data_IF_230978805735
#
_entry.id   IF_230978805735
#
_cell.length_a   1.000
_cell.length_b   1.000
_cell.length_c   1.000
_cell.angle_alpha   90.00
_cell.angle_beta   90.00
_cell.angle_gamma   90.00
#
_symmetry.space_group_name_H-M   'P 1'
#
loop_
_entity.id
_entity.type
_entity.pdbx_description
1 polymer ?
#
# COMPACT_ATOMS: atom_id res chain seq x y z
N UNK A 1 10.25 -36.79 14.53
CA UNK A 1 9.55 -37.11 13.11
C UNK A 1 8.04 -36.32 12.66
N UNK A 2 7.95 -35.24 13.80
CA UNK A 2 6.29 -34.39 13.53
C UNK A 2 6.77 -33.23 13.20
N UNK A 3 7.74 -32.32 13.28
CA UNK A 3 8.15 -31.25 12.98
C UNK A 3 8.65 -31.18 11.44
N UNK A 4 9.53 -31.66 10.78
CA UNK A 4 9.61 -32.44 9.35
C UNK A 4 8.29 -31.95 8.56
N UNK A 5 7.79 -32.86 9.13
CA UNK A 5 6.22 -32.79 8.62
C UNK A 5 5.27 -31.14 8.42
N UNK A 6 5.14 -31.20 9.44
CA UNK A 6 4.56 -29.54 9.48
C UNK A 6 5.47 -28.61 8.77
N UNK A 7 6.87 -28.50 8.20
CA UNK A 7 7.42 -28.18 7.23
C UNK A 7 7.26 -28.87 6.21
N UNK A 8 7.44 -29.56 5.81
CA UNK A 8 6.68 -29.87 4.57
C UNK A 8 5.27 -29.79 4.18
N UNK A 9 4.32 -29.68 4.99
CA UNK A 9 3.16 -29.24 4.59
C UNK A 9 3.17 -27.74 4.20
N UNK A 10 3.77 -27.25 4.86
CA UNK A 10 3.94 -25.83 4.58
C UNK A 10 4.40 -24.98 3.71
N UNK A 11 5.36 -26.29 3.02
CA UNK A 11 6.32 -25.83 2.15
C UNK A 11 5.39 -25.88 0.41
N UNK A 12 4.62 -27.15 1.08
CA UNK A 12 3.40 -27.49 0.16
C UNK A 12 2.56 -26.39 -0.20
N UNK A 13 1.76 -26.22 1.38
CA UNK A 13 1.23 -25.30 0.99
C UNK A 13 1.21 -23.82 0.08
N UNK A 14 2.72 -23.21 0.63
CA UNK A 14 4.00 -21.72 -0.24
C UNK A 14 3.67 -22.05 -1.43
N UNK A 15 4.07 -23.84 -1.97
CA UNK A 15 4.52 -23.81 -3.43
C UNK A 15 3.13 -23.92 -3.78
N UNK A 16 2.02 -24.15 -3.23
CA UNK A 16 0.44 -24.27 -4.03
C UNK A 16 0.47 -22.92 -4.31
N UNK A 17 0.45 -21.94 -3.13
CA UNK A 17 0.17 -20.34 -3.64
C UNK A 17 0.90 -19.92 -4.61
N UNK A 18 1.98 -20.10 -4.57
CA UNK A 18 3.00 -19.96 -5.20
C UNK A 18 3.08 -19.88 -7.09
N UNK A 19 2.60 -21.27 -6.97
CA UNK A 19 1.92 -21.60 -8.19
C UNK A 19 0.84 -21.21 -8.80
N UNK A 20 0.10 -20.88 -7.94
CA UNK A 20 -1.62 -20.31 -8.17
C UNK A 20 -1.53 -19.09 -8.74
N UNK A 21 -0.36 -18.25 -7.98
CA UNK A 21 0.00 -16.46 -8.32
C UNK A 21 1.21 -16.83 -9.52
N UNK A 22 2.02 -17.50 -9.57
CA UNK A 22 2.72 -17.98 -11.19
C UNK A 22 1.61 -18.00 -12.62
N UNK A 23 0.69 -19.04 -12.10
CA UNK A 23 -0.37 -19.17 -13.14
C UNK A 23 -1.41 -17.75 -13.62
N UNK A 24 -1.43 -17.18 -12.67
CA UNK A 24 -2.15 -15.72 -12.48
C UNK A 24 -1.07 -15.22 -13.68
N UNK A 25 -0.19 -14.71 -13.52
CA UNK A 25 0.80 -14.19 -14.25
C UNK A 25 1.33 -14.44 -15.55
N UNK A 26 0.88 -15.78 -15.92
CA UNK A 26 1.30 -16.17 -17.04
C UNK A 26 -0.09 -16.36 -17.70
N UNK A 27 -1.99 -16.14 -17.18
CA UNK A 27 -2.74 -16.25 -17.91
C UNK A 27 -2.81 -14.71 -18.26
N UNK A 28 -2.23 -13.69 -17.53
CA UNK A 28 -2.23 -12.17 -17.98
C UNK A 28 -1.12 -12.06 -18.99
N UNK A 29 -0.29 -12.89 -19.62
CA UNK A 29 0.21 -12.77 -20.92
C UNK A 29 -0.02 -13.44 -21.64
N UNK A 30 -1.20 -14.11 -21.87
CA UNK A 30 -2.16 -14.38 -22.60
C UNK A 30 -3.12 -13.36 -23.70
N UNK A 31 -3.38 -13.02 -24.66
CA UNK A 31 -3.72 -11.79 -25.56
C UNK A 31 -5.36 -11.85 -25.14
N UNK A 32 -5.81 -13.29 -24.73
CA UNK A 32 -7.18 -13.38 -24.85
C UNK A 32 -8.22 -12.71 -24.02
N UNK A 33 -7.56 -12.47 -22.85
CA UNK A 33 -9.06 -11.06 -21.80
C UNK A 33 -8.73 -10.15 -22.05
N UNK A 34 -8.03 -9.14 -23.16
CA UNK A 34 -7.68 -7.61 -22.94
C UNK A 34 -8.79 -6.99 -23.80
N UNK A 35 -10.00 -8.14 -24.69
CA UNK A 35 -11.07 -7.09 -25.20
C UNK A 35 -12.06 -7.14 -24.75
N UNK A 36 -12.05 -6.65 -23.70
CA UNK A 36 -13.64 -6.29 -23.18
C UNK A 36 -12.98 -5.12 -22.29
N UNK A 37 -12.99 -3.66 -23.59
CA UNK A 37 -12.91 -2.28 -23.38
C UNK A 37 -14.31 -1.67 -23.14
N UNK A 38 -14.55 -0.77 -21.98
CA UNK A 38 -15.27 -0.60 -22.00
C UNK A 38 -16.34 0.28 -23.22
N UNK A 39 -18.07 -0.01 -22.79
CA UNK A 39 -18.63 1.34 -23.57
C UNK A 39 -18.92 2.82 -21.97
N UNK A 40 -18.83 3.46 -21.81
CA UNK A 40 -18.68 4.41 -21.22
C UNK A 40 -19.98 4.79 -21.09
N UNK A 41 -20.71 5.34 -19.95
CA UNK A 41 -22.26 5.18 -19.58
C UNK A 41 -23.12 6.43 -20.62
N UNK A 42 -24.44 6.27 -20.30
CA UNK A 42 -25.72 7.00 -20.18
C UNK A 42 -26.74 7.34 -19.15
N UNK A 43 -27.20 7.85 -18.42
CA UNK A 43 -28.13 7.73 -17.27
C UNK A 43 -28.98 7.38 -17.46
N UNK A 44 -29.29 6.26 -16.31
CA UNK A 44 -30.74 5.94 -16.46
C UNK A 44 -30.78 5.30 -14.55
N UNK A 45 -30.63 6.61 -13.93
CA UNK A 45 -31.19 6.47 -12.24
C UNK A 45 -32.68 6.46 -11.90
N UNK A 46 -33.58 6.14 -12.87
CA UNK A 46 -35.10 5.82 -12.13
C UNK A 46 -36.02 4.77 -12.81
N UNK A 47 -35.37 3.87 -13.95
CA UNK A 47 -35.97 3.20 -14.19
C UNK A 47 -36.00 1.08 -13.67
N UNK A 48 -35.39 0.99 -12.98
CA UNK A 48 -34.48 -0.21 -12.49
C UNK A 48 -35.10 -1.10 -11.42
N UNK A 49 -35.98 -0.94 -10.66
CA UNK A 49 -36.55 -1.27 -9.41
C UNK A 49 -37.70 -2.69 -9.79
N UNK A 50 -38.29 -2.49 -11.08
CA UNK A 50 -39.26 -3.28 -11.35
C UNK A 50 -39.03 -4.64 -12.16
N UNK A 51 -37.81 -4.83 -12.66
CA UNK A 51 -37.25 -5.97 -13.91
C UNK A 51 -36.60 -6.75 -12.22
N UNK A 52 -36.45 -6.80 -11.68
CA UNK A 52 -35.44 -7.38 -11.05
C UNK A 52 -36.04 -8.70 -10.49
N UNK A 53 -36.96 -9.47 -10.06
CA UNK A 53 -37.72 -9.83 -9.32
C UNK A 53 -38.70 -11.08 -10.19
N UNK A 54 -38.95 -10.83 -11.52
CA UNK A 54 -40.16 -11.68 -11.91
C UNK A 54 -39.82 -13.04 -11.76
N UNK A 55 -38.89 -13.31 -12.05
CA UNK A 55 -38.31 -14.44 -12.08
C UNK A 55 -38.65 -15.13 -10.67
N UNK A 56 -38.58 -14.39 -9.48
CA UNK A 56 -39.63 -15.48 -8.12
C UNK A 56 -41.13 -15.46 -8.84
N UNK A 57 -41.66 -15.33 -9.52
CA UNK A 57 -43.14 -15.66 -9.70
C UNK A 57 -43.56 -16.62 -11.79
N UNK A 58 -42.80 -16.62 -12.15
CA UNK A 58 -42.42 -17.07 -13.54
C UNK A 58 -41.04 -18.27 -13.25
N UNK A 59 -41.85 -19.17 -13.20
CA UNK A 59 -40.55 -20.92 -13.47
C UNK A 59 -40.24 -21.11 -14.96
N UNK A 60 -40.66 -20.11 -16.01
CA UNK A 60 -40.25 -20.20 -17.34
C UNK A 60 -38.82 -19.43 -17.18
N UNK A 61 -38.94 -18.53 -16.18
CA UNK A 61 -37.25 -17.90 -16.08
C UNK A 61 -36.31 -18.73 -15.32
N UNK A 62 -36.30 -19.31 -14.76
CA UNK A 62 -35.98 -20.43 -13.97
C UNK A 62 -35.35 -21.54 -14.89
N UNK A 63 -35.30 -21.71 -16.00
CA UNK A 63 -34.80 -22.17 -16.89
C UNK A 63 -33.89 -22.29 -17.52
N UNK A 64 -32.22 -22.53 -17.33
CA UNK A 64 -31.73 -22.13 -18.09
C UNK A 64 -30.67 -22.78 -19.10
N UNK A 65 -30.81 -23.13 -20.39
CA UNK A 65 -29.99 -23.78 -21.10
C UNK A 65 -29.52 -23.01 -22.10
N UNK A 66 -28.57 -23.45 -23.47
CA UNK A 66 -27.60 -23.06 -24.30
C UNK A 66 -28.20 -24.09 -25.21
N UNK A 67 -29.15 -23.98 -26.17
CA UNK A 67 -29.49 -24.12 -27.17
C UNK A 67 -30.37 -25.09 -27.15
N UNK A 68 -31.38 -25.60 -28.24
CA UNK A 68 -32.49 -26.33 -28.14
C UNK A 68 -31.91 -28.30 -28.65
N UNK A 69 -30.90 -28.67 -28.34
CA UNK A 69 -30.71 -30.26 -28.14
C UNK A 69 -30.13 -30.68 -26.72
N UNK A 70 -30.91 -31.90 -26.35
CA UNK A 70 -30.88 -32.83 -26.11
C UNK A 70 -29.34 -33.25 -24.75
N UNK A 71 -29.09 -31.90 -24.03
CA UNK A 71 -28.37 -31.57 -23.09
C UNK A 71 -28.53 -32.62 -21.57
N UNK A 72 -27.98 -32.79 -20.91
CA UNK A 72 -28.52 -33.63 -19.66
C UNK A 72 -28.77 -32.41 -18.90
N UNK A 73 -30.12 -32.01 -18.36
CA UNK A 73 -30.68 -30.93 -17.28
C UNK A 73 -30.51 -31.17 -16.33
N UNK A 74 -29.93 -31.05 -14.94
CA UNK A 74 -29.98 -31.21 -13.63
C UNK A 74 -31.07 -29.77 -13.07
N UNK A 75 -31.65 -30.42 -11.93
CA UNK A 75 -32.61 -29.50 -11.08
C UNK A 75 -31.55 -28.86 -10.19
N UNK A 76 -31.36 -27.66 -9.65
CA UNK A 76 -30.61 -27.54 -8.66
C UNK A 76 -31.84 -26.91 -7.69
N UNK A 77 -31.95 -27.71 -6.91
CA UNK A 77 -32.95 -26.57 -5.43
C UNK A 77 -32.31 -26.17 -4.74
N UNK A 78 -32.55 -24.30 -4.49
CA UNK A 78 -32.41 -23.79 -3.57
C UNK A 78 -32.87 -23.69 -2.47
N UNK A 79 -32.86 -22.75 -1.82
CA UNK A 79 -33.66 -22.56 -0.74
C UNK A 79 -35.42 -21.70 -0.48
N UNK A 80 -35.56 -21.48 -1.88
CA UNK A 80 -36.89 -21.09 -1.93
C UNK A 80 -37.23 -21.54 -4.14
N UNK A 81 -36.50 -21.70 -4.43
CA UNK A 81 -36.63 -22.32 -6.09
C UNK A 81 -36.01 -23.02 -6.45
N UNK A 82 -36.67 -23.59 -7.42
CA UNK A 82 -35.77 -24.89 -8.35
C UNK A 82 -35.42 -24.47 -9.50
N UNK A 83 -33.90 -24.76 -9.70
CA UNK A 83 -33.94 -23.92 -11.38
C UNK A 83 -33.49 -25.30 -12.20
N UNK A 84 -33.94 -25.42 -13.40
CA UNK A 84 -33.53 -25.70 -14.30
C UNK A 84 -32.04 -25.78 -15.26
N UNK A 85 -31.05 -26.50 -14.86
CA UNK A 85 -29.21 -26.06 -15.92
C UNK A 85 -29.47 -27.19 -16.51
N UNK A 86 -28.51 -26.47 -17.64
CA UNK A 86 -27.81 -27.98 -18.58
C UNK A 86 -26.24 -27.73 -17.49
N UNK A 87 -26.23 -28.96 -17.13
CA UNK A 87 -25.98 -29.86 -16.35
C UNK A 87 -23.88 -29.47 -16.52
N UNK A 88 -24.04 -29.18 -18.30
CA UNK A 88 -22.44 -29.01 -19.07
C UNK A 88 -21.72 -27.56 -18.54
N UNK A 89 -22.98 -26.52 -18.94
CA UNK A 89 -22.20 -25.15 -18.34
C UNK A 89 -22.28 -24.61 -16.73
N UNK A 90 -23.05 -25.77 -15.99
CA UNK A 90 -22.71 -25.53 -14.63
C UNK A 90 -21.38 -26.02 -14.35
N UNK A 91 -21.16 -27.22 -14.82
CA UNK A 91 -19.95 -28.38 -14.86
C UNK A 91 -18.47 -27.02 -15.25
N UNK A 92 -18.82 -26.76 -16.18
CA UNK A 92 -17.31 -25.45 -16.85
C UNK A 92 -17.41 -24.68 -15.56
N UNK A 93 -18.15 -24.02 -15.41
CA UNK A 93 -18.64 -22.71 -14.41
C UNK A 93 -18.14 -23.11 -12.92
N UNK A 94 -18.48 -24.09 -12.60
CA UNK A 94 -17.99 -24.75 -10.79
C UNK A 94 -16.83 -25.87 -11.11
N UNK A 95 -16.43 -25.39 -9.96
CA UNK A 95 -15.39 -27.05 -9.58
C UNK A 95 -16.13 -27.47 -8.53
N UNK A 96 -16.83 -26.99 -7.99
CA UNK A 96 -18.13 -27.91 -7.39
C UNK A 96 -19.38 -28.72 -7.81
N UNK A 97 -19.46 -28.02 -8.88
CA UNK A 97 -20.38 -29.05 -9.63
C UNK A 97 -19.96 -29.90 -10.71
N UNK A 98 -18.71 -29.67 -11.55
CA UNK A 98 -17.51 -30.45 -11.51
C UNK A 98 -16.55 -31.93 -10.93
N UNK A 99 -16.96 -31.72 -9.71
CA UNK A 99 -16.39 -32.56 -8.65
C UNK A 99 -17.62 -33.09 -8.21
N UNK A 100 -18.95 -32.59 -8.08
CA UNK A 100 -20.06 -33.22 -8.33
C UNK A 100 -20.56 -34.24 -9.09
N UNK A 101 -20.44 -34.29 -10.56
CA UNK A 101 -20.59 -34.75 -11.72
C UNK A 101 -19.89 -36.18 -11.78
N UNK A 102 -18.63 -35.94 -11.37
CA UNK A 102 -17.94 -36.99 -11.69
C UNK A 102 -17.67 -37.59 -10.30
N UNK A 103 -18.39 -37.45 -9.44
CA UNK A 103 -18.74 -38.65 -8.11
C UNK A 103 -19.88 -39.56 -8.43
N UNK A 104 -20.04 -40.66 -7.57
CA UNK A 104 -20.58 -41.65 -7.62
C UNK A 104 -21.54 -41.41 -6.69
N UNK A 105 -22.45 -40.12 -6.42
CA UNK A 105 -23.13 -40.05 -5.43
C UNK A 105 -24.48 -39.83 -5.91
N UNK A 106 -25.86 -40.09 -5.24
CA UNK A 106 -27.06 -39.97 -5.23
C UNK A 106 -27.46 -39.11 -6.23
N UNK A 107 -26.92 -37.65 -5.68
CA UNK A 107 -26.84 -36.57 -6.39
C UNK A 107 -27.24 -36.78 -8.03
N UNK A 108 -26.14 -37.58 -8.58
CA UNK A 108 -25.68 -37.70 -10.06
C UNK A 108 -26.85 -38.22 -10.47
N UNK A 109 -27.28 -39.58 -9.81
CA UNK A 109 -28.35 -40.37 -10.36
C UNK A 109 -29.39 -40.25 -10.35
N UNK A 110 -29.97 -38.73 -9.42
CA UNK A 110 -31.24 -38.78 -9.36
C UNK A 110 -31.63 -37.22 -10.16
N UNK A 111 -30.38 -36.53 -10.63
CA UNK A 111 -30.40 -35.50 -11.60
C UNK A 111 -31.01 -34.32 -10.31
N UNK A 112 -30.99 -33.94 -9.55
CA UNK A 112 -31.33 -33.15 -8.64
C UNK A 112 -30.05 -32.60 -8.00
N UNK A 113 -30.03 -31.66 -7.50
CA UNK A 113 -29.14 -30.95 -6.63
C UNK A 113 -29.82 -30.09 -5.44
N UNK A 114 -29.27 -30.48 -4.29
CA UNK A 114 -30.00 -29.95 -3.09
C UNK A 114 -29.25 -28.82 -2.73
N UNK A 115 -28.83 -27.30 -2.81
CA UNK A 115 -28.33 -26.06 -1.73
C UNK A 115 -29.31 -25.43 -1.31
N UNK A 116 -30.01 -25.88 -0.21
CA UNK A 116 -30.93 -25.41 0.90
C UNK A 116 -30.80 -24.20 1.54
N UNK A 117 -29.06 -23.95 1.79
CA UNK A 117 -28.39 -22.88 2.33
C UNK A 117 -27.65 -21.54 1.24
N UNK A 118 -28.47 -21.72 0.22
CA UNK A 118 -28.17 -20.89 -0.90
C UNK A 118 -29.55 -20.38 -1.29
N UNK A 119 -29.08 -18.55 -1.08
CA UNK A 119 -29.97 -18.05 -1.81
C UNK A 119 -30.58 -17.97 -3.24
N UNK A 120 -31.65 -18.14 -3.42
CA UNK A 120 -32.07 -18.14 -4.58
C UNK A 120 -32.01 -16.87 -5.81
N UNK A 121 -32.10 -15.82 -5.24
CA UNK A 121 -31.58 -15.01 -5.95
C UNK A 121 -30.00 -14.76 -6.13
N UNK A 122 -29.32 -14.98 -4.77
CA UNK A 122 -27.72 -15.00 -5.12
C UNK A 122 -27.04 -16.31 -6.56
N UNK A 123 -28.04 -17.52 -6.24
CA UNK A 123 -28.42 -18.32 -7.05
C UNK A 123 -28.29 -17.80 -8.68
N UNK A 124 -29.72 -17.00 -8.82
CA UNK A 124 -29.98 -16.83 -10.30
C UNK A 124 -29.22 -15.55 -10.80
N UNK A 125 -28.24 -14.55 -10.05
CA UNK A 125 -27.26 -13.75 -10.50
C UNK A 125 -26.16 -14.52 -10.94
N UNK A 126 -25.94 -15.71 -10.03
CA UNK A 126 -24.70 -16.49 -11.11
C UNK A 126 -24.89 -17.26 -11.92
N UNK A 127 -26.41 -17.21 -12.34
CA UNK A 127 -26.65 -18.25 -13.68
C UNK A 127 -26.95 -17.05 -14.78
N UNK A 128 -27.44 -15.96 -13.97
CA UNK A 128 -27.39 -14.50 -15.42
C UNK A 128 -26.02 -14.32 -15.68
N UNK A 129 -25.15 -14.72 -15.05
CA UNK A 129 -23.88 -14.16 -15.28
C UNK A 129 -23.13 -15.02 -16.14
N UNK A 130 -23.19 -16.18 -15.80
CA UNK A 130 -22.63 -17.52 -16.87
C UNK A 130 -23.29 -17.90 -18.49
N UNK A 131 -24.89 -17.76 -18.29
CA UNK A 131 -25.41 -17.80 -19.31
C UNK A 131 -25.97 -16.69 -20.44
N UNK A 132 -26.24 -15.25 -19.40
CA UNK A 132 -26.30 -14.18 -20.43
C UNK A 132 -25.34 -13.27 -20.17
N UNK A 133 -24.28 -13.29 -19.51
CA UNK A 133 -22.87 -12.67 -19.35
C UNK A 133 -23.60 -11.20 -18.69
N UNK A 134 -24.42 -11.44 -17.71
CA UNK A 134 -25.29 -10.09 -17.21
C UNK A 134 -25.20 -10.04 -16.03
N UNK A 135 -23.86 -9.24 -15.38
CA UNK A 135 -23.71 -8.67 -13.39
C UNK A 135 -24.54 -7.95 -13.16
N UNK A 136 -25.33 -8.35 -12.18
CA UNK A 136 -25.95 -7.49 -11.31
C UNK A 136 -26.47 -8.06 -10.23
N UNK A 137 -25.54 -7.72 -9.57
CA UNK A 137 -24.96 -7.57 -7.74
C UNK A 137 -25.34 -6.47 -7.19
N UNK A 138 -26.04 -6.76 -6.40
CA UNK A 138 -26.27 -5.72 -5.60
C UNK A 138 -25.28 -5.39 -4.28
N UNK A 139 -24.85 -4.34 -4.04
CA UNK A 139 -24.02 -3.58 -3.16
C UNK A 139 -24.17 -4.48 -1.87
N UNK A 140 -25.35 -3.95 -1.31
CA UNK A 140 -25.60 -5.00 -0.03
C UNK A 140 -25.23 -6.58 0.36
N UNK A 141 -25.91 -6.83 -1.10
CA UNK A 141 -25.25 -8.37 -0.88
C UNK A 141 -24.10 -8.90 -1.50
N UNK A 142 -23.69 -8.18 -1.61
CA UNK A 142 -22.04 -8.12 -2.56
C UNK A 142 -21.17 -9.34 -1.58
N UNK A 143 -21.09 -9.50 -0.18
CA UNK A 143 -20.57 -10.04 0.89
C UNK A 143 -20.86 -12.13 0.96
N UNK A 144 -22.20 -11.76 0.55
CA UNK A 144 -22.97 -13.03 0.43
C UNK A 144 -23.19 -13.69 -0.55
N UNK A 145 -23.35 -12.72 -1.42
CA UNK A 145 -22.56 -13.13 -3.73
C UNK A 145 -20.84 -13.80 -3.31
N UNK A 146 -20.00 -13.16 -2.94
CA UNK A 146 -18.95 -13.79 -2.74
C UNK A 146 -18.66 -14.94 -1.68
N UNK A 147 -19.33 -15.10 -0.45
CA UNK A 147 -19.71 -16.27 0.23
C UNK A 147 -19.67 -17.28 -0.74
N UNK A 148 -20.89 -17.21 -1.46
CA UNK A 148 -21.72 -18.52 -2.21
C UNK A 148 -20.00 -18.61 -3.32
N UNK A 149 -20.27 -17.92 -3.96
CA UNK A 149 -19.09 -18.22 -5.02
C UNK A 149 -17.94 -18.74 -4.84
N UNK A 150 -17.46 -18.72 -3.18
CA UNK A 150 -16.28 -19.44 -3.13
C UNK A 150 -16.42 -20.49 -2.37
N UNK A 151 -18.00 -20.53 -1.86
CA UNK A 151 -18.32 -22.24 -1.51
C UNK A 151 -18.40 -23.20 -2.88
N UNK A 152 -19.21 -22.50 -3.85
CA UNK A 152 -19.27 -23.30 -5.17
C UNK A 152 -17.88 -23.40 -6.29
N UNK A 153 -16.98 -22.64 -5.49
CA UNK A 153 -15.37 -22.70 -6.25
C UNK A 153 -16.08 -21.94 -7.70
N UNK A 154 -16.65 -20.97 -7.92
CA UNK A 154 -16.91 -20.02 -9.29
C UNK A 154 -16.20 -19.00 -9.21
N UNK A 155 -14.72 -19.63 -9.74
CA UNK A 155 -14.02 -18.55 -10.02
C UNK A 155 -14.03 -17.16 -10.22
N UNK A 156 -14.52 -17.18 -11.91
CA UNK A 156 -14.82 -16.44 -12.79
C UNK A 156 -15.48 -15.01 -12.19
N UNK A 157 -16.71 -15.78 -11.75
CA UNK A 157 -17.91 -14.86 -10.91
C UNK A 157 -17.66 -14.45 -9.70
N UNK A 158 -16.57 -14.92 -9.03
CA UNK A 158 -15.46 -14.49 -7.54
C UNK A 158 -14.59 -13.20 -8.10
N UNK A 159 -14.16 -13.40 -9.28
CA UNK A 159 -13.30 -12.52 -9.50
C UNK A 159 -13.57 -10.94 -9.51
N UNK A 160 -14.97 -11.49 -11.15
CA UNK A 160 -15.96 -10.32 -10.92
C UNK A 160 -16.28 -9.40 -9.79
N UNK A 161 -17.26 -10.65 -8.84
CA UNK A 161 -17.39 -9.64 -7.45
C UNK A 161 -16.35 -9.04 -6.38
N UNK A 162 -14.95 -9.73 -6.32
CA UNK A 162 -13.84 -8.97 -5.87
C UNK A 162 -13.52 -7.89 -6.69
N UNK A 163 -13.62 -8.12 -7.77
CA UNK A 163 -13.14 -6.60 -8.66
C UNK A 163 -14.23 -5.35 -8.43
N UNK A 164 -15.83 -5.56 -8.57
CA UNK A 164 -16.57 -4.95 -7.96
C UNK A 164 -16.45 -4.08 -6.65
N UNK A 165 -15.79 -5.53 -5.63
CA UNK A 165 -15.34 -5.20 -4.26
C UNK A 165 -14.49 -4.00 -3.73
N UNK A 166 -13.28 -4.16 -5.11
CA UNK A 166 -12.23 -3.12 -5.03
C UNK A 166 -12.38 -1.88 -4.99
N UNK A 167 -13.59 -1.49 -5.92
CA UNK A 167 -14.20 -0.08 -6.13
C UNK A 167 -15.19 0.55 -5.05
N UNK A 168 -15.85 -0.43 -4.57
CA UNK A 168 -16.91 0.03 -3.26
C UNK A 168 -16.25 -0.22 -1.84
N UNK A 169 -14.73 -0.78 -2.11
CA UNK A 169 -14.26 -0.54 -0.74
C UNK A 169 -14.02 1.31 -0.01
N UNK A 170 -14.36 1.39 1.02
CA UNK A 170 -14.32 2.39 1.45
C UNK A 170 -14.05 2.07 3.52
N UNK A 171 -13.61 2.80 4.50
CA UNK A 171 -13.05 3.36 5.88
C UNK A 171 -14.11 2.65 6.30
N UNK A 172 -15.39 2.12 5.99
CA UNK A 172 -16.90 2.05 6.69
C UNK A 172 -17.29 0.87 6.50
N UNK A 173 -16.67 0.09 5.40
CA UNK A 173 -16.66 -1.18 5.20
C UNK A 173 -15.80 -2.14 5.09
N UNK A 174 -14.19 -1.80 5.40
CA UNK A 174 -13.26 -2.57 5.28
C UNK A 174 -13.27 -3.37 6.22
N UNK A 175 -13.21 -3.37 7.32
CA UNK A 175 -13.23 -4.17 8.34
C UNK A 175 -14.14 -5.59 8.32
N UNK A 176 -15.27 -5.09 7.83
CA UNK A 176 -16.44 -5.86 7.77
C UNK A 176 -15.83 -7.03 6.71
N UNK A 177 -15.66 -6.73 5.81
CA UNK A 177 -15.13 -7.27 4.56
C UNK A 177 -14.16 -7.91 4.98
N UNK A 178 -13.15 -7.72 6.12
CA UNK A 178 -11.87 -8.51 6.37
C UNK A 178 -12.54 -9.49 7.29
N UNK A 179 -13.27 -9.80 8.42
CA UNK A 179 -14.36 -10.35 9.43
C UNK A 179 -14.44 -11.30 8.20
N UNK A 180 -15.01 -11.33 7.26
CA UNK A 180 -16.17 -12.02 6.18
C UNK A 180 -14.92 -13.03 5.91
N UNK A 181 -14.09 -12.63 5.23
CA UNK A 181 -13.02 -12.95 4.41
C UNK A 181 -11.99 -14.21 5.70
N UNK A 182 -11.91 -13.62 6.69
CA UNK A 182 -11.30 -14.87 7.73
C UNK A 182 -12.58 -15.58 8.26
N UNK A 183 -13.71 -15.31 8.46
CA UNK A 183 -14.46 -16.36 8.49
C UNK A 183 -15.17 -17.88 7.53
N UNK A 184 -14.86 -17.33 6.14
CA UNK A 184 -14.96 -17.79 4.98
C UNK A 184 -13.29 -18.56 4.51
N UNK A 185 -13.08 -18.37 5.15
CA UNK A 185 -10.95 -18.92 4.65
C UNK A 185 -10.71 -17.92 2.87
N UNK A 186 -11.60 -16.74 2.75
CA UNK A 186 -11.39 -16.07 1.36
C UNK A 186 -10.16 -15.85 0.75
N UNK A 187 -8.46 -16.42 0.78
CA UNK A 187 -7.90 -15.17 0.56
C UNK A 187 -7.89 -14.04 -0.39
N UNK A 188 -8.63 -14.71 -1.53
CA UNK A 188 -9.01 -13.41 -2.71
C UNK A 188 -9.42 -12.13 -1.97
N UNK A 189 -10.13 -12.56 -1.39
CA UNK A 189 -11.12 -11.76 -0.29
C UNK A 189 -10.14 -10.54 0.29
N UNK A 190 -9.17 -11.41 1.21
CA UNK A 190 -8.28 -10.91 2.01
C UNK A 190 -7.59 -9.89 1.84
N UNK A 191 -6.78 -10.75 0.61
CA UNK A 191 -6.14 -9.73 -0.21
C UNK A 191 -6.81 -8.33 -0.88
N UNK A 192 -7.73 -8.57 -1.36
CA UNK A 192 -8.46 -7.28 -2.40
C UNK A 192 -8.81 -5.97 -1.17
N UNK A 193 -9.10 -6.58 0.32
CA UNK A 193 -8.97 -5.98 1.72
C UNK A 193 -7.55 -5.00 2.25
N UNK A 194 -6.84 -6.44 1.98
CA UNK A 194 -5.21 -5.95 2.29
C UNK A 194 -4.80 -4.85 1.34
N UNK A 195 -4.97 -5.09 -0.04
CA UNK A 195 -4.61 -3.87 -1.29
C UNK A 195 -5.13 -2.28 -0.98
N UNK A 196 -6.57 -2.62 -1.09
CA UNK A 196 -7.19 -1.41 -0.24
C UNK A 196 -6.24 -0.51 1.17
N UNK A 197 -5.88 -1.23 2.11
CA UNK A 197 -6.04 -0.39 3.49
C UNK A 197 -4.22 -0.54 3.34
N UNK A 198 -3.36 -1.25 2.21
CA UNK A 198 -2.06 -0.55 1.82
C UNK A 198 -1.93 0.59 0.99
N UNK A 199 -2.76 0.92 0.47
CA UNK A 199 -2.79 1.91 -0.33
C UNK A 199 -2.99 3.27 -0.03
N UNK A 200 -3.94 2.95 1.48
CA UNK A 200 -4.40 4.32 2.66
C UNK A 200 -3.65 3.87 3.83
N UNK A 201 -2.35 3.28 4.14
CA UNK A 201 -1.57 3.16 5.21
C UNK A 201 -2.37 4.13 6.46
N UNK A 202 -1.51 5.48 5.78
CA UNK A 202 -1.37 6.13 6.59
C UNK A 202 -2.61 7.88 6.78
N UNK A 203 -3.61 6.84 5.56
CA UNK A 203 -4.76 7.98 6.03
C UNK A 203 -6.05 7.40 6.87
N UNK A 204 -5.67 5.64 7.45
CA UNK A 204 -6.58 5.77 8.03
C UNK A 204 -6.06 4.87 8.90
N UNK A 205 -5.09 5.49 10.09
CA UNK A 205 -4.98 4.81 11.06
C UNK A 205 -5.48 3.97 12.21
N UNK A 206 -6.95 4.53 12.35
CA UNK A 206 -7.47 3.78 13.08
C UNK A 206 -7.91 2.53 12.64
N UNK A 207 -7.73 2.50 11.50
CA UNK A 207 -8.41 0.69 10.79
C UNK A 207 -7.37 0.08 10.72
N UNK A 208 -6.07 0.65 10.77
CA UNK A 208 -4.58 -0.09 10.39
C UNK A 208 -4.77 -0.88 12.37
N UNK A 209 -4.92 0.16 13.44
CA UNK A 209 -4.67 0.07 14.68
C UNK A 209 -5.45 -1.27 14.75
N UNK A 210 -6.37 -1.79 14.27
CA UNK A 210 -7.53 -2.64 14.33
C UNK A 210 -6.58 -3.90 13.98
N UNK A 211 -5.80 -3.72 13.40
CA UNK A 211 -5.19 -5.28 12.65
C UNK A 211 -4.47 -6.32 13.80
N UNK A 212 -3.52 -7.13 13.48
CA UNK A 212 -2.45 -7.88 13.94
C UNK A 212 -1.74 -7.57 13.53
N UNK A 213 -0.18 -7.69 14.33
CA UNK A 213 1.13 -6.91 13.91
C UNK A 213 1.28 -8.20 12.72
N UNK A 214 0.90 -9.16 12.10
CA UNK A 214 1.24 -9.83 11.40
C UNK A 214 0.53 -9.54 10.02
N UNK A 215 -0.56 -8.47 10.22
CA UNK A 215 -1.15 -8.14 9.42
C UNK A 215 -1.05 -7.07 9.00
N UNK A 216 -0.42 -5.81 10.01
CA UNK A 216 -0.13 -4.98 9.58
C UNK A 216 1.26 -5.24 9.03
N UNK A 217 2.10 -5.74 8.83
CA UNK A 217 3.84 -6.33 8.29
C UNK A 217 3.04 -6.84 6.88
N UNK A 218 1.71 -7.27 6.42
CA UNK A 218 1.65 -7.96 5.48
C UNK A 218 0.71 -6.74 4.55
N UNK A 219 0.73 -6.09 5.01
CA UNK A 219 -0.36 -4.37 4.51
C UNK A 219 1.13 -3.66 4.19
N UNK A 220 1.95 -3.53 5.27
CA UNK A 220 3.07 -2.48 4.82
C UNK A 220 4.39 -3.45 3.60
N UNK A 221 4.15 -4.57 3.53
CA UNK A 221 5.04 -5.04 2.45
C UNK A 221 4.39 -4.78 1.15
N UNK A 222 2.59 -5.28 1.21
CA UNK A 222 2.37 -4.83 -0.18
C UNK A 222 2.27 -3.78 -0.34
N UNK A 223 2.21 -2.77 0.66
CA UNK A 223 2.50 -1.06 -0.28
C UNK A 223 4.31 -1.33 -0.53
N UNK A 224 4.90 -1.84 -0.48
CA UNK A 224 6.07 -2.07 -1.27
C UNK A 224 6.57 -2.75 -2.26
N UNK A 225 5.94 -2.92 -2.18
CA UNK A 225 5.28 -4.04 -3.63
C UNK A 225 5.35 -3.64 -4.70
N UNK A 226 5.40 -4.02 -5.89
CA UNK A 226 5.81 -3.28 -7.26
C UNK A 226 6.64 -2.82 -8.33
N UNK A 227 6.45 -1.87 -9.16
CA UNK A 227 7.35 -1.35 -9.93
C UNK A 227 8.25 0.01 -9.21
N UNK A 228 9.79 -0.49 -9.40
CA UNK A 228 10.43 0.53 -8.85
C UNK A 228 10.48 1.96 -9.48
N UNK A 229 10.27 3.29 -8.82
CA UNK A 229 10.52 4.42 -9.94
C UNK A 229 11.51 5.25 -9.27
N UNK A 230 12.73 6.10 -9.93
CA UNK A 230 13.15 6.54 -9.48
C UNK A 230 12.95 8.28 -9.78
N UNK A 231 12.86 9.16 -8.49
CA UNK A 231 12.23 9.98 -8.57
C UNK A 231 13.16 11.31 -8.76
N UNK A 232 12.55 11.97 -8.89
CA UNK A 232 13.72 13.83 -9.08
C UNK A 232 13.06 14.86 -8.67
N UNK A 233 13.34 15.72 -7.90
CA UNK A 233 12.96 17.07 -7.48
C UNK A 233 14.10 17.92 -7.22
N UNK A 234 13.67 19.21 -7.72
CA UNK A 234 14.40 19.84 -7.64
C UNK A 234 14.77 20.44 -6.58
N UNK A 235 16.06 20.71 -5.26
CA UNK A 235 16.29 20.57 -4.09
C UNK A 235 15.88 22.22 -3.60
N UNK A 236 16.64 22.81 -4.57
CA UNK A 236 16.38 24.39 -4.13
C UNK A 236 16.91 25.58 -5.16
N UNK A 237 16.24 26.73 -4.72
CA UNK A 237 16.46 27.90 -5.38
C UNK A 237 15.37 27.75 -7.31
N UNK A 238 14.29 28.08 -6.41
CA UNK A 238 13.25 28.54 -7.69
C UNK A 238 12.71 29.83 -6.94
N UNK A 239 13.50 31.13 -7.46
CA UNK A 239 12.99 32.70 -6.86
C UNK A 239 11.78 32.80 -8.08
N UNK A 240 11.02 33.08 -6.86
CA UNK A 240 9.65 33.79 -7.40
C UNK A 240 9.64 35.03 -8.71
N UNK A 241 10.38 34.76 -9.36
CA UNK A 241 10.47 35.93 -10.75
C UNK A 241 10.17 35.52 -12.34
N UNK A 242 8.67 34.80 -12.59
CA UNK A 242 8.24 35.31 -13.90
C UNK A 242 9.27 34.28 -15.19
N UNK A 243 9.67 33.17 -14.57
CA UNK A 243 10.48 32.59 -14.95
C UNK A 243 9.81 31.10 -15.66
N UNK A 244 9.84 30.49 -16.50
CA UNK A 244 9.34 29.62 -17.07
C UNK A 244 9.98 28.19 -16.72
N UNK A 245 11.31 28.33 -16.81
CA UNK A 245 12.28 27.03 -16.17
C UNK A 245 11.87 27.05 -14.61
N UNK A 246 11.77 27.80 -13.56
CA UNK A 246 11.45 27.83 -12.52
C UNK A 246 9.79 27.13 -12.24
N UNK A 247 8.92 27.47 -13.25
CA UNK A 247 7.42 26.92 -13.05
C UNK A 247 7.36 25.14 -13.15
N UNK A 248 8.49 25.32 -13.93
CA UNK A 248 8.22 23.71 -14.65
C UNK A 248 9.30 22.77 -13.60
N UNK A 249 10.25 23.83 -13.19
CA UNK A 249 11.22 22.73 -11.80
C UNK A 249 9.84 22.42 -10.34
N UNK A 250 8.76 22.94 -10.57
CA UNK A 250 8.20 22.61 -9.17
C UNK A 250 7.25 21.22 -9.09
N UNK A 251 8.12 20.43 -10.16
CA UNK A 251 6.91 19.00 -10.01
C UNK A 251 8.41 18.03 -9.33
N UNK A 252 7.46 17.05 -9.18
CA UNK A 252 8.38 15.51 -8.68
C UNK A 252 8.31 15.04 -10.37
N UNK A 253 9.28 14.25 -11.11
CA UNK A 253 9.56 13.85 -11.81
C UNK A 253 9.84 12.42 -11.74
N UNK A 254 9.49 11.43 -12.49
CA UNK A 254 9.93 10.41 -12.41
C UNK A 254 10.54 9.59 -13.82
N UNK A 255 11.50 8.78 -14.07
CA UNK A 255 12.10 8.50 -15.18
C UNK A 255 10.41 7.04 -15.72
N UNK A 256 10.47 7.24 -17.17
CA UNK A 256 9.58 6.56 -17.44
C UNK A 256 10.09 4.91 -18.64
N UNK A 257 10.25 4.13 -18.27
CA UNK A 257 10.82 3.15 -19.35
C UNK A 257 12.18 2.60 -18.99
N UNK A 258 12.73 1.81 -19.84
CA UNK A 258 14.21 1.47 -19.28
C UNK A 258 15.12 2.71 -19.17
N UNK A 259 16.27 2.67 -18.52
CA UNK A 259 16.50 3.54 -18.04
C UNK A 259 17.96 4.61 -18.81
N UNK A 260 17.93 4.26 -19.71
CA UNK A 260 18.56 4.45 -21.51
C UNK A 260 17.57 5.52 -22.31
N UNK A 261 16.34 5.21 -22.05
CA UNK A 261 15.16 6.26 -22.71
C UNK A 261 15.41 7.63 -22.49
N UNK A 262 15.78 8.18 -20.79
CA UNK A 262 15.92 9.17 -20.12
C UNK A 262 14.84 10.31 -20.54
N UNK A 263 13.84 9.63 -20.68
CA UNK A 263 12.61 10.31 -20.50
C UNK A 263 11.86 10.31 -19.15
N UNK A 264 11.79 11.84 -19.06
CA UNK A 264 11.40 12.12 -17.36
C UNK A 264 10.29 12.84 -17.69
N UNK A 265 8.96 12.49 -16.72
CA UNK A 265 8.03 13.00 -16.99
C UNK A 265 7.66 13.44 -15.58
N UNK A 266 6.79 14.49 -15.07
CA UNK A 266 5.87 15.23 -13.92
C UNK A 266 4.96 14.41 -14.01
N UNK A 267 5.03 13.83 -12.48
CA UNK A 267 3.85 13.33 -11.96
C UNK A 267 2.85 14.00 -10.72
N UNK A 268 3.19 15.17 -10.31
CA UNK A 268 2.72 15.81 -9.42
C UNK A 268 3.63 17.09 -9.05
N UNK A 269 2.36 18.06 -8.51
CA UNK A 269 2.99 19.56 -8.40
C UNK A 269 3.85 19.34 -7.12
N UNK A 270 4.65 19.91 -6.61
CA UNK A 270 4.95 20.63 -4.69
C UNK A 270 4.05 21.27 -3.93
N UNK A 271 3.54 21.01 -2.83
CA UNK A 271 2.18 21.43 -2.02
C UNK A 271 2.58 22.63 -1.81
N UNK A 272 3.42 23.47 -2.28
CA UNK A 272 3.62 24.65 -1.79
C UNK A 272 4.70 25.22 -2.89
N UNK A 273 4.38 27.06 -2.66
CA UNK A 273 5.02 27.66 -3.49
C UNK A 273 5.77 28.95 -2.45
N UNK A 274 6.94 28.70 -2.87
CA UNK A 274 7.90 29.54 -1.81
C UNK A 274 9.12 30.34 -2.82
N UNK A 275 9.89 31.33 -2.20
CA UNK A 275 11.10 32.02 -2.63
C UNK A 275 11.99 31.95 -2.71
N UNK A 276 12.30 31.08 -1.31
CA UNK A 276 12.90 29.93 -1.00
C UNK A 276 13.06 28.87 -0.45
N UNK A 277 13.66 27.87 -0.53
CA UNK A 277 13.29 26.60 0.43
C UNK A 277 14.81 25.78 0.63
N UNK A 278 14.47 25.07 2.19
CA UNK A 278 15.67 24.00 2.28
C UNK A 278 14.89 22.85 2.60
N UNK A 279 14.32 21.89 1.84
CA UNK A 279 13.59 20.82 2.56
C UNK A 279 14.71 19.25 2.28
N UNK A 280 14.74 18.30 2.85
CA UNK A 280 15.27 17.44 2.65
C UNK A 280 14.54 16.51 2.35
N UNK A 281 14.37 15.09 1.81
CA UNK A 281 13.24 14.14 1.36
C UNK A 281 13.87 12.97 2.41
N UNK A 282 12.89 12.04 2.46
CA UNK A 282 13.09 10.84 2.66
C UNK A 282 11.74 10.02 2.65
N UNK A 283 11.99 8.58 2.31
CA UNK A 283 10.66 7.80 1.89
C UNK A 283 10.66 6.79 2.81
N UNK A 284 9.60 6.65 3.52
CA UNK A 284 9.16 5.75 4.58
C UNK A 284 8.32 5.20 3.84
N UNK A 285 7.50 3.51 4.13
CA UNK A 285 6.66 3.27 3.63
C UNK A 285 5.78 3.39 2.45
N UNK A 286 6.81 3.62 1.26
CA UNK A 286 6.91 4.12 0.33
C UNK A 286 5.73 5.46 -0.06
N UNK A 287 6.01 6.40 0.81
CA UNK A 287 5.28 7.67 0.65
C UNK A 287 6.43 8.60 0.69
N UNK A 288 6.70 9.68 0.23
CA UNK A 288 7.86 10.43 -0.27
C UNK A 288 7.35 11.83 0.58
N UNK A 289 8.03 12.01 2.06
CA UNK A 289 8.21 13.04 2.56
C UNK A 289 9.25 14.07 2.29
N UNK A 290 8.63 15.23 2.02
CA UNK A 290 9.32 16.59 1.97
C UNK A 290 9.23 17.76 3.26
N UNK A 291 10.58 17.41 3.82
CA UNK A 291 10.65 17.91 5.29
C UNK A 291 11.87 18.98 5.40
N UNK A 292 11.36 20.27 6.19
CA UNK A 292 12.25 21.11 5.96
C UNK A 292 11.77 22.68 6.11
N UNK A 293 11.86 23.70 5.94
CA UNK A 293 11.25 24.92 5.71
C UNK A 293 11.41 25.83 4.60
N UNK A 294 10.63 26.99 4.22
CA UNK A 294 10.67 28.00 3.13
C UNK A 294 10.71 29.35 3.52
N UNK A 295 10.65 30.04 2.58
CA UNK A 295 10.35 31.74 2.95
C UNK A 295 9.67 32.28 2.08
N UNK A 296 8.53 32.63 2.71
CA UNK A 296 7.45 33.21 2.02
C UNK A 296 7.09 34.85 2.18
N UNK A 297 6.98 35.46 1.29
CA UNK A 297 7.05 36.51 1.02
C UNK A 297 5.82 37.74 1.93
N UNK A 298 5.51 38.18 3.18
CA UNK A 298 4.58 38.61 3.84
C UNK A 298 4.32 40.14 3.52
N UNK A 299 3.17 40.84 3.96
CA UNK A 299 3.21 42.57 3.67
C UNK A 299 4.44 43.50 4.23
N UNK A 300 5.14 42.58 5.47
CA UNK A 300 6.03 43.52 6.25
C UNK A 300 7.33 42.30 6.00
N UNK A 301 7.64 42.24 5.51
CA UNK A 301 9.24 41.27 5.02
C UNK A 301 9.12 39.74 5.01
N UNK A 302 9.96 38.97 5.14
CA UNK A 302 9.90 37.84 4.75
C UNK A 302 9.64 36.76 5.97
N UNK A 303 9.15 36.04 6.29
CA UNK A 303 8.84 34.76 7.17
C UNK A 303 9.23 33.53 6.57
N UNK A 304 9.91 32.70 8.02
CA UNK A 304 10.35 31.51 7.47
C UNK A 304 9.38 30.35 8.82
N UNK A 305 8.87 29.92 7.56
CA UNK A 305 7.79 28.50 8.28
C UNK A 305 8.78 27.40 8.20
N UNK A 306 8.75 26.47 9.19
CA UNK A 306 8.80 24.63 9.01
C UNK A 306 7.43 24.34 8.12
N UNK A 307 7.79 23.20 7.63
CA UNK A 307 7.01 22.09 7.00
C UNK A 307 7.30 20.70 6.54
N UNK A 308 6.02 20.19 6.89
CA UNK A 308 6.77 18.92 6.36
C UNK A 308 5.41 18.24 5.81
N UNK A 309 5.22 17.61 4.36
CA UNK A 309 4.50 17.10 3.47
C UNK A 309 4.77 15.49 3.07
N UNK A 310 3.14 15.10 2.94
CA UNK A 310 3.52 13.42 2.89
C UNK A 310 2.94 13.42 1.23
N UNK A 311 3.55 12.42 0.50
CA UNK A 311 3.11 12.64 -0.86
C UNK A 311 2.22 10.79 -0.61
N UNK A 312 1.29 10.94 -1.11
CA UNK A 312 1.03 9.28 -1.52
C UNK A 312 1.05 9.07 -3.01
N UNK A 313 2.04 8.12 -3.74
CA UNK A 313 2.03 8.18 -5.02
C UNK A 313 0.84 6.93 -5.36
N UNK A 314 -0.25 6.22 -4.53
CA UNK A 314 -1.08 5.69 -5.31
C UNK A 314 -2.36 6.17 -5.09
N UNK A 315 -2.53 7.40 -4.14
CA UNK A 315 -3.68 8.47 -4.26
C UNK A 315 -3.54 9.69 -4.87
N UNK A 316 -1.81 10.07 -5.06
CA UNK A 316 -1.73 11.29 -5.94
C UNK A 316 -2.05 12.68 -5.00
N UNK A 317 -1.73 12.54 -3.93
CA UNK A 317 -2.39 13.36 -2.93
C UNK A 317 -1.17 13.65 -2.35
N UNK A 318 -0.93 15.05 -1.55
CA UNK A 318 -0.01 15.70 -1.03
C UNK A 318 -0.65 15.57 0.51
N UNK A 319 -0.53 15.50 1.94
CA UNK A 319 -0.77 16.05 2.87
C UNK A 319 0.16 16.51 3.32
N UNK A 320 -0.29 17.58 4.36
CA UNK A 320 0.37 18.46 5.22
C UNK A 320 0.79 17.95 6.36
N UNK A 321 2.01 17.20 6.87
CA UNK A 321 2.15 17.06 8.39
C UNK A 321 2.76 17.85 9.80
N UNK A 322 2.89 17.55 10.56
CA UNK A 322 3.73 18.34 11.95
C UNK A 322 4.78 18.51 11.21
N UNK A 323 5.61 20.19 11.48
CA UNK A 323 6.41 20.42 11.24
C UNK A 323 7.45 19.87 12.40
N UNK A 324 8.99 20.06 11.92
CA UNK A 324 10.41 19.91 12.91
C UNK A 324 9.64 20.74 14.41
N UNK A 325 10.59 20.64 15.42
CA UNK A 325 9.72 21.08 16.22
C UNK A 325 11.03 22.40 16.68
N UNK A 326 12.62 22.03 16.12
CA UNK A 326 13.19 23.35 16.16
C UNK A 326 13.01 23.88 14.28
N UNK A 327 12.98 25.09 14.09
CA UNK A 327 13.82 25.45 12.49
C UNK A 327 14.79 25.46 12.39
N UNK A 328 15.53 24.97 11.42
CA UNK A 328 16.72 24.23 11.02
C UNK A 328 16.76 24.05 9.52
N UNK A 329 18.20 24.05 8.81
CA UNK A 329 18.26 23.53 7.61
C UNK A 329 19.66 23.00 7.77
N UNK A 330 19.75 21.96 6.16
CA UNK A 330 21.01 21.34 5.75
C UNK A 330 20.95 19.78 6.53
N UNK A 331 19.51 19.32 7.26
CA UNK A 331 19.88 18.24 8.45
C UNK A 331 19.91 17.54 7.27
N UNK A 332 20.17 15.91 7.48
CA UNK A 332 19.59 14.89 7.74
C UNK A 332 18.19 14.04 8.09
N UNK A 333 17.58 13.74 6.84
CA UNK A 333 16.91 12.88 7.48
C UNK A 333 16.90 11.49 7.08
N UNK A 334 16.54 10.29 7.39
CA UNK A 334 16.49 8.76 7.91
C UNK A 334 15.40 8.43 8.01
N UNK A 335 14.91 7.35 7.47
CA UNK A 335 14.02 6.48 7.89
C UNK A 335 14.40 5.34 8.23
N UNK A 336 14.03 4.76 9.45
CA UNK A 336 14.79 3.31 10.61
C UNK A 336 13.33 3.11 11.08
N UNK A 337 13.24 1.71 11.43
CA UNK A 337 11.97 1.10 12.03
C UNK A 337 10.62 2.22 12.13
N UNK A 338 10.36 2.06 10.87
CA UNK A 338 9.00 2.92 10.81
C UNK A 338 8.83 4.27 11.12
N UNK A 339 10.22 4.99 11.82
CA UNK A 339 9.92 6.26 11.65
C UNK A 339 11.23 6.74 10.90
N UNK A 340 10.93 8.45 10.52
CA UNK A 340 11.61 9.41 10.51
C UNK A 340 12.21 10.30 11.50
N UNK A 341 13.84 10.03 11.39
CA UNK A 341 15.10 11.04 12.26
C UNK A 341 15.35 11.66 11.20
N UNK A 342 15.41 13.43 12.00
CA UNK A 342 16.27 14.31 11.60
C UNK A 342 17.67 14.65 12.18
N UNK A 343 18.37 14.52 11.50
CA UNK A 343 19.75 14.33 12.44
C UNK A 343 20.68 16.18 12.13
N UNK A 344 21.80 16.56 12.84
CA UNK A 344 21.86 17.64 12.59
C UNK A 344 21.14 18.85 12.09
N UNK A 345 22.15 19.76 10.90
CA UNK A 345 21.60 20.74 10.50
C UNK A 345 21.93 22.33 11.17
N UNK A 346 21.96 23.36 10.80
CA UNK A 346 22.26 24.46 11.30
C UNK A 346 20.75 25.56 11.95
N UNK A 347 21.11 26.05 13.44
CA UNK A 347 19.94 26.67 14.20
C UNK A 347 19.93 27.97 12.54
N UNK A 348 17.92 28.00 12.94
CA UNK A 348 17.62 28.90 11.46
C UNK A 348 17.12 29.68 12.06
N UNK A 349 17.89 30.92 12.30
CA UNK A 349 17.02 32.27 12.90
C UNK A 349 17.25 33.13 11.54
N UNK A 350 18.04 33.05 10.42
CA UNK A 350 17.59 33.32 9.48
C UNK A 350 18.20 32.51 7.99
N UNK A 351 17.63 32.54 6.75
CA UNK A 351 18.15 31.77 5.14
C UNK A 351 19.64 32.80 5.02
N UNK A 352 20.43 33.50 5.34
CA UNK A 352 22.06 34.21 5.79
C UNK A 352 22.74 32.93 5.37
N UNK A 353 23.71 33.20 4.49
CA UNK A 353 24.80 32.07 4.77
C UNK A 353 25.03 31.84 5.93
N UNK A 354 25.36 30.83 6.57
CA UNK A 354 25.93 30.69 7.82
C UNK A 354 27.11 31.49 8.29
N UNK A 355 27.34 32.66 9.34
CA UNK A 355 28.15 33.24 9.52
C UNK A 355 28.76 32.18 10.55
N UNK A 356 30.27 33.11 10.97
CA UNK A 356 31.23 32.05 12.48
C UNK A 356 30.02 32.33 13.74
N UNK A 357 28.80 33.02 13.47
CA UNK A 357 28.53 32.66 14.91
C UNK A 357 27.27 31.51 14.61
N UNK A 358 26.57 31.11 13.22
CA UNK A 358 25.60 29.86 13.61
C UNK A 358 26.20 28.34 13.80
N UNK A 359 25.14 28.65 15.06
CA UNK A 359 25.38 27.14 15.82
C UNK A 359 24.81 25.51 15.49
N UNK A 360 25.39 24.61 15.49
CA UNK A 360 25.07 23.38 14.61
C UNK A 360 24.14 23.20 16.14
N UNK A 361 23.37 22.33 15.34
CA UNK A 361 21.62 22.06 16.12
C UNK A 361 22.30 20.23 15.77
N UNK A 362 22.37 19.96 17.36
CA UNK A 362 23.13 18.63 17.59
C UNK A 362 21.83 17.59 17.98
N UNK A 363 20.32 18.50 18.73
CA UNK A 363 19.67 17.35 18.94
C UNK A 363 19.12 16.69 17.48
N UNK A 364 18.60 15.12 17.87
CA UNK A 364 17.90 14.50 17.38
C UNK A 364 16.73 14.32 17.41
N UNK A 365 15.94 14.52 16.44
CA UNK A 365 14.75 14.77 16.28
C UNK A 365 13.60 13.27 15.47
N UNK A 366 12.30 12.94 15.75
CA UNK A 366 12.16 11.40 15.20
C UNK A 366 10.71 11.84 15.16
N UNK A 367 9.96 11.15 13.99
CA UNK A 367 8.49 11.72 13.42
C UNK A 367 8.23 10.26 13.58
N UNK A 368 7.04 9.94 14.43
CA UNK A 368 6.19 8.81 14.29
C UNK A 368 4.93 8.94 13.20
N UNK A 369 4.85 8.32 12.18
CA UNK A 369 3.97 9.15 10.93
C UNK A 369 2.50 8.30 11.42
N UNK A 370 2.49 7.48 12.81
CA UNK A 370 1.08 7.03 13.06
C UNK A 370 0.05 8.28 13.87
N UNK A 371 1.44 8.39 14.82
CA UNK A 371 0.72 10.26 15.73
C UNK A 371 1.01 11.04 14.84
N UNK A 372 1.35 11.25 13.93
CA UNK A 372 2.03 12.54 13.23
C UNK A 372 2.40 13.30 14.41
N UNK A 373 3.77 13.43 15.12
CA UNK A 373 4.28 13.85 15.81
C UNK A 373 5.65 13.86 15.66
N UNK A 374 6.62 15.13 16.42
CA UNK A 374 8.07 14.98 16.29
C UNK A 374 8.44 14.66 17.91
N UNK A 375 9.70 14.19 18.30
CA UNK A 375 9.87 14.13 19.82
C UNK A 375 11.37 13.97 19.59
N UNK A 376 12.02 14.62 20.47
CA UNK A 376 13.48 14.55 21.00
C UNK A 376 13.47 13.09 21.13
N UNK A 377 14.83 12.62 20.57
CA UNK A 377 15.53 11.44 21.09
C UNK A 377 16.67 11.35 21.57
N UNK A 378 17.64 12.14 21.15
CA UNK A 378 19.66 12.09 21.16
C UNK A 378 19.67 13.55 20.78
N UNK A 379 20.95 13.51 21.66
CA UNK A 379 21.87 14.86 20.96
C UNK A 379 23.45 14.50 20.13
N UNK A 380 23.94 14.72 19.31
CA UNK A 380 25.00 14.24 18.76
C UNK A 380 26.31 14.60 20.29
N UNK A 381 26.93 13.91 20.23
CA UNK A 381 28.53 13.81 21.28
C UNK A 381 29.22 14.71 20.44
N UNK A 382 29.16 15.92 21.24
CA UNK A 382 30.25 16.91 21.58
C UNK A 382 31.36 17.33 22.23
N UNK A 383 31.59 16.26 23.41
CA UNK A 383 32.24 16.94 24.49
C UNK A 383 33.55 16.42 24.42
N UNK A 384 34.01 15.62 23.46
CA UNK A 384 35.76 15.30 23.59
C UNK A 384 36.24 15.59 22.37
N UNK A 385 35.75 15.54 21.17
CA UNK A 385 36.18 16.16 19.46
C UNK A 385 34.69 16.74 18.97
N UNK A 386 35.36 18.16 18.96
CA UNK A 386 33.97 18.66 18.47
C UNK A 386 34.04 18.24 16.97
N UNK A 387 32.51 17.39 17.16
CA UNK A 387 31.70 16.57 15.70
C UNK A 387 31.24 17.50 14.80
N UNK A 388 31.40 18.02 14.11
CA UNK A 388 30.94 18.69 12.52
C UNK A 388 30.34 17.58 11.61
N UNK A 389 29.19 17.64 11.09
CA UNK A 389 28.69 17.18 10.07
C UNK A 389 28.70 18.38 8.62
N UNK A 390 29.81 18.06 7.53
CA UNK A 390 29.33 18.80 6.43
C UNK A 390 28.25 18.59 5.79
N UNK A 391 27.88 20.08 6.52
CA UNK A 391 26.09 20.48 5.99
C UNK A 391 26.01 21.39 4.86
N UNK A 392 27.05 20.63 3.96
CA UNK A 392 27.24 21.45 2.37
C UNK A 392 25.95 20.50 2.22
N UNK A 393 25.55 21.41 0.81
CA UNK A 393 24.07 21.15 -0.08
C UNK A 393 24.23 19.60 -0.59
N UNK A 394 25.24 19.00 -0.95
CA UNK A 394 24.62 17.70 -1.74
C UNK A 394 25.22 16.17 -1.05
N UNK A 395 25.31 16.44 -0.06
CA UNK A 395 26.07 15.13 0.57
C UNK A 395 24.95 14.73 1.80
N UNK A 396 24.33 13.26 1.85
CA UNK A 396 23.67 12.52 2.33
C UNK A 396 24.52 11.98 3.59
N UNK A 397 24.43 13.07 5.00
CA UNK A 397 25.42 12.61 5.78
C UNK A 397 24.92 11.64 6.67
N UNK A 398 23.85 10.65 6.44
CA UNK A 398 23.44 9.59 7.36
C UNK A 398 22.85 9.09 6.52
N UNK A 399 22.63 7.24 6.75
CA UNK A 399 22.06 6.49 6.33
C UNK A 399 21.41 5.39 7.57
N UNK A 400 20.38 4.55 7.07
CA UNK A 400 20.16 3.34 7.75
C UNK A 400 20.39 2.11 7.80
N UNK A 401 21.02 0.74 8.38
CA UNK A 401 21.20 -0.34 8.54
C UNK A 401 20.45 -1.26 9.33
N UNK A 402 19.30 -1.84 8.98
CA UNK A 402 18.96 -3.00 9.92
C UNK A 402 18.18 -1.53 11.42
N UNK A 403 18.38 -1.87 12.60
CA UNK A 403 17.77 -1.39 13.52
C UNK A 403 18.68 -0.04 14.04
N UNK A 404 19.83 0.04 13.02
CA UNK A 404 20.61 1.46 13.43
C UNK A 404 20.56 2.75 12.59
N UNK A 405 21.16 4.11 12.67
CA UNK A 405 21.17 5.35 12.35
C UNK A 405 23.02 5.31 12.13
N UNK A 406 23.43 5.63 10.78
CA UNK A 406 25.09 6.09 10.98
C UNK A 406 24.81 7.30 10.38
N UNK A 407 25.93 7.83 10.82
CA UNK A 407 25.73 9.51 11.01
C UNK A 407 27.44 9.89 10.66
N UNK A 408 27.75 9.94 9.10
CA UNK A 408 29.08 10.99 9.04
C UNK A 408 29.36 12.17 9.64
N UNK A 409 30.49 12.40 9.96
CA UNK A 409 31.16 13.72 10.37
C UNK A 409 32.38 13.87 10.29
N UNK A 410 32.63 14.85 10.81
CA UNK A 410 34.46 15.06 10.86
C UNK A 410 34.51 15.86 12.07
N UNK A 411 36.00 15.49 13.00
CA UNK A 411 36.15 16.14 14.25
C UNK A 411 36.96 17.77 13.53
N UNK A 412 36.50 18.62 14.21
CA UNK A 412 37.13 19.67 13.91
C UNK A 412 38.41 20.31 13.62
N UNK A 413 39.04 19.45 15.09
CA UNK A 413 40.32 19.52 15.22
C UNK A 413 41.49 18.90 14.49
N UNK A 414 41.07 17.90 13.98
CA UNK A 414 42.24 16.72 13.37
C UNK A 414 41.45 16.72 12.03
N UNK A 415 39.80 17.36 11.23
CA UNK A 415 39.98 16.60 10.21
C UNK A 415 39.06 15.20 9.62
N UNK A 416 39.57 15.00 10.93
CA UNK A 416 39.62 12.68 10.51
C UNK A 416 37.83 12.38 10.39
N UNK A 417 37.50 11.87 9.39
CA UNK A 417 36.53 11.61 9.56
C UNK A 417 35.96 10.18 10.49
N UNK A 418 34.36 10.77 11.49
CA UNK A 418 33.86 9.60 12.50
C UNK A 418 32.89 9.54 11.35
N UNK A 419 32.21 7.89 12.47
CA UNK A 419 31.03 7.34 11.51
C UNK A 419 30.53 7.20 13.39
N UNK A 420 28.97 7.72 13.59
CA UNK A 420 28.76 7.81 14.46
C UNK A 420 27.37 6.35 14.28
N UNK A 421 27.09 5.98 15.60
CA UNK A 421 26.16 4.47 15.58
C UNK A 421 25.12 5.13 16.33
N UNK A 422 23.67 4.67 16.46
CA UNK A 422 22.90 5.28 17.15
C UNK A 422 22.20 3.67 16.80
N UNK A 423 21.58 3.42 17.90
CA UNK A 423 20.58 1.73 17.83
C UNK A 423 19.03 2.59 18.35
N UNK A 424 18.30 2.19 17.31
CA UNK A 424 16.75 2.56 17.81
C UNK A 424 16.45 1.82 18.99
N UNK A 425 16.71 0.41 19.10
CA UNK A 425 16.21 -0.55 20.24
C UNK A 425 17.22 -0.58 21.54
N UNK A 426 17.97 0.50 21.64
CA UNK A 426 19.18 0.34 22.66
C UNK A 426 18.16 1.49 24.11
N UNK A 427 17.57 2.35 22.54
CA UNK A 427 17.23 3.63 23.69
C UNK A 427 15.87 3.56 24.21
N UNK A 428 15.43 2.58 24.92
CA UNK A 428 14.18 1.96 25.31
C UNK A 428 14.28 1.43 26.69
N UNK A 429 15.33 1.53 27.24
CA UNK A 429 15.36 1.55 28.78
C UNK A 429 14.58 1.96 29.74
N UNK A 430 13.63 1.73 30.02
CA UNK A 430 12.66 2.22 31.30
C UNK A 430 13.65 1.88 32.18
N UNK A 431 14.24 2.88 33.58
CA UNK A 431 14.52 2.90 35.07
C UNK A 431 16.19 3.24 34.72
N UNK A 432 16.43 4.63 34.02
CA UNK A 432 17.82 4.97 34.54
C UNK A 432 18.01 6.65 33.88
N UNK A 433 18.45 7.21 35.00
CA UNK A 433 18.98 9.01 34.50
C UNK A 433 20.19 8.57 33.16
N UNK A 434 19.40 8.77 31.90
CA UNK A 434 20.08 9.47 30.97
C UNK A 434 21.69 9.55 30.98
N UNK A 435 22.28 8.78 31.06
CA UNK A 435 23.72 8.47 30.34
C UNK A 435 24.35 7.48 29.31
N UNK A 436 24.44 7.69 28.07
CA UNK A 436 24.40 7.19 26.90
C UNK A 436 26.17 6.96 26.92
N UNK A 437 25.60 5.33 27.27
CA UNK A 437 28.07 5.52 26.40
C UNK A 437 27.59 5.45 24.94
N UNK A 438 28.45 6.43 23.82
CA UNK A 438 29.24 5.91 22.77
C UNK A 438 30.15 5.20 23.35
N UNK A 439 30.27 4.17 22.22
CA UNK A 439 31.25 3.31 22.21
C UNK A 439 32.78 3.76 22.25
N UNK A 440 33.56 3.97 23.33
CA UNK A 440 34.70 4.52 23.69
C UNK A 440 35.80 3.66 22.94
N UNK A 441 36.05 2.65 22.67
CA UNK A 441 36.81 1.73 22.01
C UNK A 441 35.92 0.58 21.32
N UNK A 442 36.37 0.73 20.03
CA UNK A 442 35.88 -0.20 19.17
C UNK A 442 36.51 -0.13 17.41
N UNK A 443 37.64 0.58 17.62
CA UNK A 443 38.63 0.90 15.96
C UNK A 443 38.99 -0.67 15.81
N UNK A 444 38.30 -0.77 14.57
CA UNK A 444 39.23 -1.89 13.87
C UNK A 444 39.26 -1.22 12.77
N UNK A 445 40.59 -0.78 12.14
CA UNK A 445 41.55 -0.39 11.23
C UNK A 445 42.08 -0.87 10.19
N UNK A 446 41.49 -1.95 10.51
CA UNK A 446 42.24 -3.05 9.07
C UNK A 446 40.84 -3.22 8.20
N UNK A 447 41.58 -3.89 6.81
CA UNK A 447 40.59 -4.26 6.16
C UNK A 447 41.57 -5.63 6.17
N UNK A 448 40.52 -6.78 5.90
CA UNK A 448 40.93 -8.36 6.11
C UNK A 448 40.56 -8.49 4.28
N UNK A 449 42.03 -8.67 3.71
CA UNK A 449 42.61 -9.21 2.55
C UNK A 449 41.95 -10.66 2.54
N UNK A 450 41.82 -10.65 1.08
CA UNK A 450 41.95 -11.90 -0.12
C UNK A 450 40.77 -12.90 0.12
#
# INVERSE_FOLDING_TARGET
MNSVRQHFLMLLEWVSLWLKYGLRRLLDACPFVNNWVASSGITARELCQADSEEWKTNEALCTYHLGDGDKAKVIVQTSTHAFHVDLQTLVECSEYFRALSQSRMRETSESLIRLDHVSSSIFHNLLEFYFHNNFKVPQEDLGTHIQVSSYLVAEAFLSKCLSVLADVLSPSNCLSYLSLAQEIFCEEMKMTVFTYLSRNLLELPHVIRCLSDEEKEEVIHLRTQGERCLCSLRKENLSSWKDPETEHARHVFTLRGSEDSGDWHPITELPFRADKWCFTTVVLFNYLYVIGGYRQRMKRGWEFNMASFRYNPFTHIWVATSPLIKHRRHFSAVACEGCIYAVGGWYLDSLVTPDSSTALYTAVECYDPWEDTWRFVSSLPLTDFQFTMSLSHDVPLATSHGHCIYVLGSIQRTGEKLLLQYNTKQGVKKDEPNRLVWPEHGFSSKPEGS
#
